data_IF_001406578444
#
_entry.id   IF_001406578444
#
_cell.length_a   1.000
_cell.length_b   1.000
_cell.length_c   1.000
_cell.angle_alpha   90.00
_cell.angle_beta   90.00
_cell.angle_gamma   90.00
#
_symmetry.space_group_name_H-M   'P 1'
#
loop_
_entity.id
_entity.type
_entity.pdbx_description
1 polymer ?
#
# COMPACT_ATOMS: atom_id res chain seq x y z
N UNK A 1 -9.23 -2.25 -25.00
CA UNK A 1 -9.27 -3.04 -23.73
C UNK A 1 -9.04 -1.79 -22.74
N UNK A 2 -9.86 -1.47 -21.92
CA UNK A 2 -9.58 -0.13 -20.31
C UNK A 2 -7.97 -0.91 -19.95
N UNK A 3 -7.26 0.00 -20.04
CA UNK A 3 -6.14 -0.21 -18.73
C UNK A 3 -6.45 -0.82 -17.95
N UNK A 4 -5.84 -1.70 -17.28
CA UNK A 4 -5.79 -2.55 -15.80
C UNK A 4 -5.14 -1.63 -14.81
N UNK A 5 -5.89 -1.04 -13.70
CA UNK A 5 -5.49 -0.21 -12.83
C UNK A 5 -4.43 -1.11 -11.92
N UNK A 6 -3.51 -0.79 -11.38
CA UNK A 6 -2.41 -1.37 -10.71
C UNK A 6 -1.89 -0.64 -9.61
N UNK A 7 -2.49 -1.55 -8.72
CA UNK A 7 -2.32 -0.71 -7.18
C UNK A 7 -0.90 -1.74 -6.42
N UNK A 8 -0.13 -0.70 -5.67
CA UNK A 8 0.69 -1.23 -5.03
C UNK A 8 0.19 -1.34 -3.34
N UNK A 9 0.59 -2.90 -2.51
CA UNK A 9 0.19 -2.98 -1.44
C UNK A 9 1.27 -2.49 -0.17
N UNK A 10 1.64 -1.54 -0.37
CA UNK A 10 2.68 -1.55 0.96
C UNK A 10 2.39 -1.05 2.20
N UNK A 11 2.42 -2.70 3.15
CA UNK A 11 1.82 -3.28 4.52
C UNK A 11 3.05 -3.78 5.31
N UNK A 12 2.88 -3.76 6.30
CA UNK A 12 3.91 -4.59 7.07
C UNK A 12 3.70 -6.09 6.87
N UNK A 13 4.40 -6.57 7.31
CA UNK A 13 4.24 -8.21 6.74
C UNK A 13 5.67 -9.07 7.72
N UNK A 14 5.60 -8.81 8.80
CA UNK A 14 6.41 -9.34 10.19
C UNK A 14 5.89 -10.59 10.61
N UNK A 15 4.36 -10.37 10.18
CA UNK A 15 3.66 -11.63 11.38
C UNK A 15 2.69 -12.39 10.03
N UNK A 16 2.36 -14.07 11.07
CA UNK A 16 1.88 -14.01 9.90
C UNK A 16 0.36 -13.97 9.50
N UNK A 17 -0.20 -13.51 10.73
CA UNK A 17 -1.57 -12.19 10.68
C UNK A 17 -1.38 -11.32 10.06
N UNK A 18 -0.04 -10.17 9.39
CA UNK A 18 -0.27 -9.52 8.72
C UNK A 18 -0.03 -9.97 7.25
N UNK A 19 0.45 -10.85 7.12
CA UNK A 19 0.88 -11.60 5.77
C UNK A 19 -0.49 -12.26 4.88
N UNK A 20 -1.15 -12.99 6.13
CA UNK A 20 -2.46 -13.59 5.86
C UNK A 20 -3.59 -12.14 5.44
N UNK A 21 -3.75 -11.18 5.80
CA UNK A 21 -4.31 -9.89 5.62
C UNK A 21 -3.98 -9.38 4.78
N UNK A 22 -2.52 -8.87 4.59
CA UNK A 22 -2.36 -8.55 3.48
C UNK A 22 -2.95 -9.01 1.76
N UNK A 23 -2.79 -10.64 2.14
CA UNK A 23 -3.19 -11.43 0.85
C UNK A 23 -4.50 -11.51 0.58
N UNK A 24 -5.78 -11.40 2.05
CA UNK A 24 -7.10 -11.66 2.00
C UNK A 24 -7.55 -10.34 0.85
N UNK A 25 -6.71 -9.17 1.48
CA UNK A 25 -7.22 -7.87 0.78
C UNK A 25 -6.80 -7.32 -0.55
N UNK A 26 -5.52 -8.53 -1.17
CA UNK A 26 -5.24 -8.04 -2.44
C UNK A 26 -5.84 -9.05 -3.04
N UNK A 27 -6.20 -10.20 -2.74
CA UNK A 27 -7.63 -11.30 -3.61
C UNK A 27 -8.80 -10.20 -3.98
N UNK A 28 -9.47 -9.85 -2.78
CA UNK A 28 -10.47 -9.14 -3.13
C UNK A 28 -10.44 -7.89 -4.28
N UNK A 29 -9.38 -7.02 -4.15
CA UNK A 29 -9.48 -6.78 -4.89
C UNK A 29 -9.16 -6.75 -6.51
N UNK A 30 -8.15 -7.64 -6.49
CA UNK A 30 -7.77 -7.98 -7.56
C UNK A 30 -9.06 -9.02 -8.87
N UNK A 31 -9.67 -9.72 -7.64
CA UNK A 31 -11.22 -10.42 -7.92
C UNK A 31 -12.13 -9.12 -8.87
N UNK A 32 -12.16 -8.08 -8.44
CA UNK A 32 -13.09 -6.55 -9.11
C UNK A 32 -11.84 -5.94 -9.86
N UNK A 33 -10.78 -6.45 -10.26
CA UNK A 33 -10.37 -6.15 -11.78
C UNK A 33 -8.93 -5.66 -11.94
N UNK A 34 -8.89 -5.46 -10.79
CA UNK A 34 -7.75 -4.76 -10.42
C UNK A 34 -6.40 -5.85 -10.28
N UNK A 35 -5.27 -4.96 -10.49
CA UNK A 35 -3.77 -6.11 -10.11
C UNK A 35 -2.84 -5.21 -9.05
N UNK A 36 -3.16 -6.13 -7.86
CA UNK A 36 -2.23 -6.03 -6.96
C UNK A 36 -0.89 -6.64 -6.08
N UNK A 37 -0.02 -5.52 -6.66
CA UNK A 37 1.59 -5.73 -6.33
C UNK A 37 1.58 -6.11 -4.76
N UNK A 38 2.06 -7.26 -4.18
CA UNK A 38 2.31 -7.47 -2.73
C UNK A 38 4.13 -7.73 -2.64
N UNK A 39 4.43 -6.80 -1.96
CA UNK A 39 5.97 -7.03 -1.50
C UNK A 39 6.50 -8.40 -1.21
N UNK A 40 5.61 -8.91 -0.21
CA UNK A 40 5.68 -10.03 0.37
C UNK A 40 5.48 -11.05 -0.60
N UNK A 41 5.30 -11.14 -2.00
CA UNK A 41 4.85 -12.18 -2.86
C UNK A 41 6.42 -11.73 -4.22
N UNK A 42 6.47 -10.30 -4.29
CA UNK A 42 7.27 -9.71 -5.22
C UNK A 42 9.11 -10.54 -4.82
N UNK A 43 9.06 -10.61 -3.46
CA UNK A 43 10.25 -10.92 -2.59
C UNK A 43 10.78 -12.43 -2.85
N UNK A 44 9.85 -13.08 -3.46
CA UNK A 44 10.10 -14.75 -4.06
C UNK A 44 11.21 -14.48 -5.57
N UNK A 45 10.78 -13.62 -6.38
CA UNK A 45 11.43 -13.98 -7.31
C UNK A 45 13.22 -12.93 -6.99
N UNK A 46 13.49 -13.19 -5.95
CA UNK A 46 15.07 -12.54 -5.42
C UNK A 46 15.92 -13.10 -4.91
N UNK A 47 15.30 -14.69 -4.97
CA UNK A 47 16.32 -15.95 -4.44
C UNK A 47 17.34 -16.11 -5.15
N UNK A 48 18.64 -15.98 -4.90
CA UNK A 48 19.58 -16.61 -5.17
C UNK A 48 19.91 -17.93 -5.20
N UNK A 49 20.54 -18.48 -6.75
CA UNK A 49 20.89 -19.87 -6.84
C UNK A 49 22.01 -19.94 -5.69
N UNK A 50 22.05 -21.69 -4.81
CA UNK A 50 22.75 -21.83 -3.89
C UNK A 50 22.13 -21.35 -2.31
N UNK A 51 21.26 -20.05 -2.39
CA UNK A 51 20.94 -19.72 -1.41
C UNK A 51 21.44 -18.42 -0.55
N UNK A 52 20.55 -17.48 -0.73
CA UNK A 52 20.61 -16.05 -0.45
C UNK A 52 19.35 -15.38 -1.14
N UNK A 53 19.18 -13.97 -0.80
CA UNK A 53 18.67 -13.27 -1.61
C UNK A 53 19.61 -11.69 -2.05
N UNK A 54 18.75 -11.03 -3.11
CA UNK A 54 19.33 -10.18 -3.87
C UNK A 54 18.67 -9.24 -3.13
N UNK A 55 18.97 -8.27 -2.01
CA UNK A 55 18.57 -7.11 -1.41
C UNK A 55 18.42 -6.39 -2.23
N UNK A 56 18.98 -6.09 -3.11
CA UNK A 56 19.34 -4.67 -3.68
C UNK A 56 18.39 -4.54 -4.36
N UNK A 57 17.85 -5.87 -5.91
CA UNK A 57 17.02 -5.55 -6.56
C UNK A 57 15.85 -5.92 -6.17
N UNK A 58 15.29 -6.69 -4.76
CA UNK A 58 14.11 -6.44 -4.00
C UNK A 58 14.38 -5.03 -3.88
N UNK A 59 14.81 -4.66 -3.11
CA UNK A 59 14.80 -3.11 -2.57
C UNK A 59 14.43 -2.05 -3.53
N UNK A 60 15.13 -2.49 -5.02
CA UNK A 60 14.61 -1.57 -6.08
C UNK A 60 13.43 -1.78 -6.68
N UNK A 61 13.04 -3.57 -6.88
CA UNK A 61 11.63 -3.67 -7.36
C UNK A 61 10.31 -3.11 -6.57
N UNK A 62 10.51 -2.76 -4.90
CA UNK A 62 9.74 -2.21 -4.04
C UNK A 62 9.51 -0.95 -4.53
N UNK A 63 10.58 -0.35 -4.43
CA UNK A 63 10.85 1.73 -4.72
C UNK A 63 10.09 1.56 -6.10
N UNK A 64 10.48 1.02 -6.87
CA UNK A 64 10.14 1.27 -8.67
C UNK A 64 8.54 1.05 -8.73
N UNK A 65 7.67 0.18 -7.65
CA UNK A 65 6.36 -0.35 -7.78
C UNK A 65 5.80 0.28 -7.32
N UNK A 66 6.37 0.94 -6.13
CA UNK A 66 5.51 2.18 -4.89
C UNK A 66 5.63 3.77 -6.08
N UNK A 67 6.66 3.57 -6.80
CA UNK A 67 6.61 4.97 -7.43
C UNK A 67 5.70 5.13 -8.60
N UNK A 68 5.89 3.78 -9.58
CA UNK A 68 5.21 4.03 -10.96
C UNK A 68 3.85 2.84 -10.72
N UNK A 69 3.41 3.00 -9.72
CA UNK A 69 1.77 1.94 -10.09
C UNK A 69 0.97 3.27 -9.70
N UNK A 70 -0.28 2.61 -10.22
CA UNK A 70 -1.41 3.98 -10.26
C UNK A 70 -1.99 4.32 -9.13
N UNK A 71 -2.17 3.22 -8.33
CA UNK A 71 -2.64 3.30 -6.87
C UNK A 71 -1.21 3.30 -5.73
N UNK A 72 -1.11 3.45 -4.71
CA UNK A 72 -0.22 2.92 -3.37
C UNK A 72 -1.36 3.28 -2.65
N UNK A 73 -1.69 1.72 -1.84
CA UNK A 73 -2.38 1.71 -0.65
C UNK A 73 -1.35 1.40 0.31
N UNK A 74 -1.22 2.49 1.26
CA UNK A 74 -0.06 2.31 2.86
C UNK A 74 -0.79 2.19 3.97
N UNK A 75 -0.40 0.78 4.68
CA UNK A 75 -0.50 1.13 5.57
C UNK A 75 -0.19 1.09 7.31
N UNK A 76 -0.80 1.96 7.68
CA UNK A 76 -0.12 3.17 8.62
C UNK A 76 -0.44 2.80 10.11
N UNK A 77 -0.51 1.50 10.07
CA UNK A 77 -0.77 0.96 11.68
C UNK A 77 0.12 0.96 12.96
N UNK A 78 0.31 1.40 13.93
CA UNK A 78 1.13 1.06 14.85
C UNK A 78 1.20 2.38 15.51
N UNK A 79 1.94 2.99 16.82
CA UNK A 79 2.74 3.89 16.98
C UNK A 79 3.25 4.52 16.02
N UNK A 80 4.09 4.09 15.30
CA UNK A 80 4.73 4.19 14.26
C UNK A 80 4.72 3.46 12.90
N UNK A 81 4.98 4.12 11.70
CA UNK A 81 4.10 2.82 10.95
C UNK A 81 5.61 2.82 10.32
N UNK A 82 5.34 1.61 9.89
CA UNK A 82 6.65 0.83 9.54
C UNK A 82 7.70 1.72 8.66
N UNK A 83 8.73 1.56 9.06
CA UNK A 83 9.60 2.32 8.33
C UNK A 83 10.31 2.35 6.73
N UNK A 84 9.80 0.80 6.32
CA UNK A 84 9.95 0.18 5.00
C UNK A 84 8.61 0.71 4.60
N UNK A 85 7.16 0.79 4.82
CA UNK A 85 6.43 1.92 4.06
C UNK A 85 6.13 2.71 3.99
N UNK A 86 7.08 3.66 5.05
CA UNK A 86 7.57 5.08 5.51
C UNK A 86 8.41 5.43 4.26
N UNK A 87 9.46 5.05 3.75
CA UNK A 87 10.24 4.61 2.81
C UNK A 87 9.93 5.05 1.20
N UNK A 88 8.79 3.94 1.29
CA UNK A 88 8.39 3.73 0.02
C UNK A 88 7.62 5.37 -0.48
N UNK A 89 6.55 5.29 0.39
CA UNK A 89 5.45 6.07 0.73
C UNK A 89 6.53 7.86 0.39
N UNK A 90 7.76 8.16 0.92
CA UNK A 90 8.44 9.38 0.73
C UNK A 90 8.62 9.36 -0.74
N UNK A 91 9.35 8.03 -1.29
CA UNK A 91 10.30 7.92 -2.99
C UNK A 91 8.78 8.70 -3.60
N UNK A 92 7.67 7.88 -3.47
CA UNK A 92 5.92 7.93 -4.12
C UNK A 92 5.94 9.62 -4.21
N UNK A 93 5.69 10.19 -2.41
CA UNK A 93 5.76 11.85 -2.82
C UNK A 93 6.41 12.60 -3.70
N UNK A 94 7.72 12.20 -3.50
CA UNK A 94 8.80 12.57 -4.23
C UNK A 94 8.90 12.90 -5.51
N UNK A 95 9.09 11.92 -6.19
CA UNK A 95 8.83 11.36 -7.37
C UNK A 95 7.53 12.17 -7.93
N UNK A 96 6.38 12.51 -7.14
CA UNK A 96 5.24 12.78 -7.72
C UNK A 96 5.21 14.59 -7.60
N UNK A 97 5.74 15.04 -6.44
CA UNK A 97 6.28 16.89 -6.32
C UNK A 97 7.59 16.90 -7.38
N UNK A 98 8.41 16.28 -7.74
CA UNK A 98 9.53 16.67 -8.84
C UNK A 98 8.55 16.23 -10.18
N UNK A 99 8.59 14.87 -10.82
CA UNK A 99 8.11 14.87 -12.09
C UNK A 99 6.61 15.12 -12.42
N UNK A 100 6.07 15.49 -11.43
CA UNK A 100 4.67 16.31 -12.24
C UNK A 100 3.29 14.64 -12.35
N UNK A 101 3.78 14.19 -12.23
CA UNK A 101 2.86 12.49 -12.19
C UNK A 101 1.66 12.67 -11.42
N UNK A 102 1.10 12.67 -11.44
CA UNK A 102 -0.19 12.81 -10.26
C UNK A 102 -0.66 11.54 -10.23
N UNK A 103 -0.72 10.56 -9.28
CA UNK A 103 -0.46 9.03 -8.88
C UNK A 103 -1.19 9.23 -7.63
N UNK A 104 -2.78 8.13 -7.06
CA UNK A 104 -3.36 8.18 -6.31
C UNK A 104 -2.55 7.12 -5.00
N UNK A 105 -2.91 7.97 -3.86
CA UNK A 105 -1.81 7.29 -2.67
C UNK A 105 -3.13 7.68 -1.57
N UNK A 106 -3.91 6.21 -0.77
CA UNK A 106 -4.56 5.92 0.11
C UNK A 106 -3.98 5.58 1.35
N UNK A 107 -3.70 6.23 2.52
CA UNK A 107 -3.83 5.86 4.06
C UNK A 107 -4.46 5.05 4.27
N UNK A 108 -4.09 3.75 4.81
CA UNK A 108 -5.26 3.20 5.91
C UNK A 108 -4.43 2.80 7.44
N UNK A 109 -5.53 3.07 8.22
CA UNK A 109 -4.37 3.20 9.72
C UNK A 109 -6.18 2.14 10.20
N UNK A 110 -5.86 0.93 10.99
CA UNK A 110 -7.28 0.66 11.46
C UNK A 110 -6.33 0.63 13.15
N UNK A 111 -5.11 0.89 13.37
CA UNK A 111 -4.60 1.48 14.77
C UNK A 111 -5.31 2.34 15.68
N UNK A 112 -6.58 2.10 16.57
CA UNK A 112 -7.76 2.90 17.36
C UNK A 112 -6.92 3.84 17.85
N UNK A 113 -6.01 3.60 18.49
CA UNK A 113 -5.07 4.57 19.45
C UNK A 113 -4.52 6.10 18.50
N UNK A 114 -5.08 6.98 19.84
CA UNK A 114 -4.41 8.38 19.12
C UNK A 114 -2.99 8.35 18.96
N UNK A 115 -2.32 8.58 17.85
CA UNK A 115 -0.90 9.64 17.68
C UNK A 115 -1.35 11.23 17.63
N UNK A 116 -0.51 11.96 16.83
CA UNK A 116 0.02 12.79 16.53
C UNK A 116 -1.21 13.75 15.36
N UNK A 117 -1.30 14.08 15.03
CA UNK A 117 -1.65 15.49 14.09
C UNK A 117 -2.65 13.94 13.05
N UNK A 118 -3.93 14.14 13.05
CA UNK A 118 -4.71 13.12 12.47
C UNK A 118 -4.61 11.85 12.89
N UNK A 119 -3.98 11.29 13.94
CA UNK A 119 -3.13 10.18 14.60
C UNK A 119 -1.99 9.50 13.63
N UNK A 120 -1.20 10.42 13.04
CA UNK A 120 -0.32 9.72 12.13
C UNK A 120 0.61 11.10 12.14
N UNK A 121 1.79 10.57 11.88
CA UNK A 121 3.38 11.32 11.79
C UNK A 121 2.69 12.51 10.33
N UNK A 122 3.15 14.01 11.20
CA UNK A 122 3.00 14.91 10.32
C UNK A 122 3.64 14.67 8.81
N UNK A 123 4.58 13.79 8.29
CA UNK A 123 5.14 13.44 7.21
C UNK A 123 3.80 12.58 6.35
N UNK A 124 2.96 12.26 6.70
CA UNK A 124 1.89 11.43 5.45
C UNK A 124 0.99 12.68 5.54
N UNK A 125 0.85 13.97 5.88
CA UNK A 125 0.18 14.52 5.05
C UNK A 125 -0.27 14.74 3.64
N UNK A 126 0.42 14.76 2.87
CA UNK A 126 0.25 14.69 1.71
C UNK A 126 -0.24 13.47 0.94
N UNK A 127 -0.87 12.46 1.75
CA UNK A 127 -1.73 11.18 1.37
C UNK A 127 -3.03 12.32 0.22
N UNK A 128 -3.32 11.84 -0.51
CA UNK A 128 -4.52 11.97 -1.22
C UNK A 128 -5.88 11.27 -0.09
N UNK A 129 -5.65 10.21 0.12
CA UNK A 129 -6.93 9.73 1.32
C UNK A 129 -6.37 9.58 2.33
N UNK A 130 -7.04 9.74 3.55
CA UNK A 130 -6.50 8.78 4.41
C UNK A 130 -8.40 7.86 5.57
N UNK A 131 -8.09 6.83 5.31
CA UNK A 131 -9.01 5.12 5.51
C UNK A 131 -8.65 5.16 7.45
N UNK A 132 -9.58 5.89 8.23
CA UNK A 132 -9.79 5.12 9.51
C UNK A 132 -10.25 4.39 9.39
N UNK A 133 -10.21 2.56 9.88
CA UNK A 133 -11.11 1.69 10.09
C UNK A 133 -10.88 0.98 11.43
N UNK A 134 -11.03 1.49 12.33
CA UNK A 134 -10.60 0.63 13.66
C UNK A 134 -10.78 -0.67 13.50
N UNK A 135 -9.74 -1.31 13.77
CA UNK A 135 -9.61 -2.84 14.33
C UNK A 135 -10.51 -3.34 15.08
N UNK A 136 -10.91 -2.92 15.88
CA UNK A 136 -12.52 -3.05 16.73
C UNK A 136 -13.68 -3.62 15.53
N UNK A 137 -13.44 -2.93 14.75
CA UNK A 137 -14.56 -3.47 14.13
C UNK A 137 -14.71 -4.78 13.07
N UNK A 138 -13.43 -5.11 13.06
CA UNK A 138 -13.35 -6.49 12.57
C UNK A 138 -13.75 -7.08 11.37
N UNK A 139 -13.56 -6.76 10.13
CA UNK A 139 -14.22 -6.62 8.96
C UNK A 139 -13.26 -5.98 8.08
N UNK A 140 -12.46 -7.05 7.67
CA UNK A 140 -11.89 -6.71 6.30
C UNK A 140 -12.11 -6.15 4.88
N UNK A 141 -13.49 -6.98 4.78
CA UNK A 141 -13.38 -6.46 3.89
C UNK A 141 -14.79 -5.46 3.25
N UNK A 142 -15.34 -5.01 4.60
CA UNK A 142 -15.92 -3.69 4.09
C UNK A 142 -14.66 -2.27 4.07
N UNK A 143 -13.73 -2.69 4.84
CA UNK A 143 -12.41 -1.74 4.50
C UNK A 143 -11.78 -2.08 2.83
N UNK A 144 -12.04 -3.07 2.96
CA UNK A 144 -11.34 -3.64 0.85
C UNK A 144 -12.94 -2.77 0.13
N UNK A 145 -13.98 -3.18 0.74
CA UNK A 145 -14.84 -2.12 0.09
C UNK A 145 -14.66 -0.67 -0.23
N UNK A 146 -14.07 -0.20 1.26
CA UNK A 146 -14.37 1.57 1.04
C UNK A 146 -12.68 1.91 0.34
N UNK A 147 -11.51 0.88 0.35
CA UNK A 147 -10.84 1.47 -0.74
C UNK A 147 -10.95 0.96 -2.31
N UNK A 148 -11.78 0.34 -3.04
CA UNK A 148 -12.60 -0.08 -4.05
C UNK A 148 -13.76 1.29 -4.06
N UNK A 149 -14.00 1.46 -3.75
CA UNK A 149 -14.98 3.28 -3.50
C UNK A 149 -14.25 4.07 -4.15
N UNK A 150 -12.90 4.45 -2.81
CA UNK A 150 -12.03 5.28 -3.59
C UNK A 150 -11.63 5.41 -4.89
N UNK A 151 -10.84 4.16 -5.42
CA UNK A 151 -9.85 3.62 -6.41
C UNK A 151 -10.79 4.30 -7.21
N UNK A 152 -12.27 3.50 -7.81
CA UNK A 152 -13.54 3.71 -8.88
C UNK A 152 -13.73 5.15 -8.73
N UNK A 153 -14.19 6.07 -7.91
CA UNK A 153 -14.43 7.42 -7.67
C UNK A 153 -12.87 7.93 -8.64
N UNK A 154 -11.92 7.62 -8.21
CA UNK A 154 -10.70 8.29 -9.08
C UNK A 154 -10.46 8.11 -10.36
N UNK A 155 -10.61 7.26 -10.69
CA UNK A 155 -10.22 6.07 -12.09
C UNK A 155 -11.26 5.60 -12.95
N UNK A 156 -12.43 5.67 -12.61
CA UNK A 156 -13.38 4.92 -13.12
C UNK A 156 -14.68 5.96 -13.36
N UNK A 157 -14.85 7.33 -12.85
CA UNK A 157 -15.41 8.17 -13.49
C UNK A 157 -15.35 8.65 -15.33
N UNK A 158 -16.62 8.01 -15.37
CA UNK A 158 -17.19 8.17 -16.61
C UNK A 158 -17.17 9.45 -17.29
#
# INVERSE_FOLDING_TARGET
>A
MKKKIVIYWAAPLFTQAERIWNRLCAEYLSERGFEVLLPQDRARNFGKDGGGMDFDGLARDCLTCACTSDVMVAILDGSDTDSGVGVEYGGRVATQMIAGAKKFTIGVRTDFRKAEDGNLNAMFRPLDCLIYFPSTAEDWQALCQRILVLIENEYRKD
#
